data_IF_036156618210
#
_entry.id   IF_036156618210
#
_cell.length_a   1.000
_cell.length_b   1.000
_cell.length_c   1.000
_cell.angle_alpha   90.00
_cell.angle_beta   90.00
_cell.angle_gamma   90.00
#
_symmetry.space_group_name_H-M   'P 1'
#
loop_
_entity.id
_entity.type
_entity.pdbx_description
1 polymer ?
#
# COMPACT_ATOMS: atom_id res chain seq x y z
N UNK A 1 26.50 10.45 -2.99
CA UNK A 1 26.10 9.37 -1.79
C UNK A 1 27.59 9.05 -1.28
N UNK A 2 27.95 9.11 -0.04
CA UNK A 2 29.13 8.74 0.31
C UNK A 2 29.03 7.51 1.02
N UNK A 3 30.07 6.71 1.25
CA UNK A 3 29.77 5.84 2.59
C UNK A 3 29.43 5.59 3.39
N UNK A 4 29.97 6.83 4.19
CA UNK A 4 29.50 7.42 5.78
C UNK A 4 28.05 7.70 5.82
N UNK A 5 27.44 8.42 4.88
CA UNK A 5 26.12 8.69 4.62
C UNK A 5 25.08 7.48 4.40
N UNK A 6 25.65 6.41 3.55
CA UNK A 6 24.98 5.19 3.48
C UNK A 6 24.57 4.35 4.69
N UNK A 7 25.52 4.75 5.66
CA UNK A 7 25.83 3.61 6.54
C UNK A 7 25.35 4.41 7.90
N UNK A 8 24.99 5.34 7.98
CA UNK A 8 23.91 6.47 8.28
C UNK A 8 22.38 6.05 8.19
N UNK A 9 22.09 6.05 7.23
CA UNK A 9 21.13 5.65 6.23
C UNK A 9 20.38 4.20 7.15
N UNK A 10 21.39 3.22 6.55
CA UNK A 10 20.78 2.26 7.38
C UNK A 10 20.80 1.86 8.76
N UNK A 11 21.23 2.24 9.67
CA UNK A 11 21.35 2.36 11.00
C UNK A 11 19.82 3.18 11.22
N UNK A 12 19.25 4.54 10.37
CA UNK A 12 18.38 4.79 10.76
C UNK A 12 17.03 4.11 10.36
N UNK A 13 17.65 2.97 9.37
CA UNK A 13 16.18 2.53 8.50
C UNK A 13 16.13 1.11 9.37
N UNK A 14 16.89 0.91 10.42
CA UNK A 14 16.80 -0.17 11.36
C UNK A 14 16.18 0.13 13.06
N UNK A 15 16.36 1.40 12.66
CA UNK A 15 15.85 2.01 14.39
C UNK A 15 13.87 2.11 13.72
N UNK A 16 13.80 2.85 12.42
CA UNK A 16 12.50 3.05 11.97
C UNK A 16 11.43 1.96 11.75
N UNK A 17 12.29 0.38 11.39
CA UNK A 17 11.96 -0.46 11.96
C UNK A 17 11.42 -0.97 12.75
N UNK A 18 11.84 -0.89 13.96
CA UNK A 18 11.56 -1.22 15.30
C UNK A 18 10.51 -0.16 15.85
N UNK A 19 10.73 1.27 15.32
CA UNK A 19 9.66 2.17 15.96
C UNK A 19 8.26 1.73 15.34
N UNK A 20 8.19 1.65 14.06
CA UNK A 20 7.02 1.34 12.84
C UNK A 20 6.40 -0.29 13.98
N UNK A 21 6.96 -1.22 14.54
CA UNK A 21 6.45 -2.26 15.01
C UNK A 21 6.11 -1.61 16.21
N UNK A 22 6.43 -0.82 17.05
CA UNK A 22 6.17 -0.28 18.11
C UNK A 22 4.46 1.16 18.08
N UNK A 23 4.63 1.35 17.09
CA UNK A 23 3.44 2.18 16.76
C UNK A 23 2.27 1.51 16.29
N UNK A 24 2.50 0.04 15.53
CA UNK A 24 1.62 -1.04 14.68
C UNK A 24 1.47 -1.60 16.18
N UNK A 25 1.57 -1.72 17.12
CA UNK A 25 1.43 -3.13 18.02
C UNK A 25 -0.09 -3.06 18.82
N UNK A 26 -0.64 -1.58 18.40
CA UNK A 26 -1.77 -1.38 18.84
C UNK A 26 -3.09 -1.43 18.12
N UNK A 27 -2.63 -2.10 16.80
CA UNK A 27 -3.43 -1.88 15.29
C UNK A 27 -3.53 -3.43 14.76
N UNK A 28 -4.67 -3.91 14.16
CA UNK A 28 -4.79 -5.00 13.37
C UNK A 28 -3.78 -4.98 12.21
N UNK A 29 -4.09 -3.69 11.57
CA UNK A 29 -3.44 -3.10 10.19
C UNK A 29 -3.57 -1.59 10.39
N UNK A 30 -2.41 -1.14 9.29
CA UNK A 30 -2.31 0.44 8.98
C UNK A 30 -3.22 0.59 8.00
N UNK A 31 -4.04 1.38 6.93
CA UNK A 31 -4.76 1.76 6.22
C UNK A 31 -3.65 2.64 5.47
N UNK A 32 -3.60 2.81 4.39
CA UNK A 32 -2.47 3.20 3.46
C UNK A 32 -3.18 3.94 2.26
N UNK A 33 -3.31 5.25 1.50
CA UNK A 33 -2.89 5.04 -0.04
C UNK A 33 -2.23 3.85 -1.10
N UNK A 34 -2.62 3.19 -1.94
CA UNK A 34 -1.99 2.40 -2.55
C UNK A 34 -0.86 3.10 -3.69
N UNK A 35 -1.40 4.12 -3.99
CA UNK A 35 -0.84 5.22 -5.17
C UNK A 35 -1.37 6.64 -4.70
N UNK A 36 -0.80 7.72 -5.27
CA UNK A 36 -1.19 9.20 -5.46
C UNK A 36 -2.44 9.23 -6.30
N UNK A 37 -2.88 8.49 -6.81
CA UNK A 37 -4.73 8.25 -7.71
C UNK A 37 -4.69 7.40 -8.59
N UNK A 38 -5.15 7.92 -9.57
CA UNK A 38 -5.31 7.26 -10.61
C UNK A 38 -4.37 6.98 -11.38
N UNK A 39 -4.20 6.07 -12.65
CA UNK A 39 -3.02 5.50 -13.25
C UNK A 39 -2.95 6.55 -14.50
N UNK A 40 -1.31 7.37 -14.15
CA UNK A 40 -1.67 7.93 -15.27
C UNK A 40 -1.52 7.94 -16.83
N UNK A 41 -1.88 9.13 -17.64
CA UNK A 41 -1.92 8.39 -18.96
C UNK A 41 -0.81 8.93 -19.76
N UNK A 42 -1.21 7.28 -20.90
CA UNK A 42 0.14 6.80 -21.34
C UNK A 42 1.24 5.81 -20.47
N UNK A 43 2.09 5.51 -21.02
CA UNK A 43 3.47 4.76 -21.03
C UNK A 43 4.86 5.44 -20.53
N UNK A 44 4.65 7.06 -20.75
CA UNK A 44 6.17 7.49 -20.33
C UNK A 44 6.18 7.63 -18.81
N UNK A 45 4.94 7.89 -18.20
CA UNK A 45 5.30 8.02 -16.47
C UNK A 45 4.21 6.59 -16.04
N UNK A 46 4.98 6.00 -15.04
CA UNK A 46 4.51 4.54 -13.93
C UNK A 46 3.81 5.12 -13.03
N UNK A 47 3.61 6.81 -12.81
CA UNK A 47 3.49 7.17 -11.46
C UNK A 47 4.49 7.39 -9.89
N UNK A 48 4.00 7.61 -8.86
CA UNK A 48 4.76 8.20 -8.00
C UNK A 48 4.65 6.98 -7.03
N UNK A 49 5.99 6.46 -6.38
CA UNK A 49 5.96 5.46 -5.45
C UNK A 49 6.07 5.97 -3.48
N UNK A 50 5.89 7.03 -3.61
CA UNK A 50 5.57 7.81 -2.32
C UNK A 50 5.60 7.10 -1.50
N UNK A 51 4.21 6.38 -1.36
CA UNK A 51 3.06 5.85 -0.66
C UNK A 51 3.39 4.25 -0.58
N UNK A 52 4.73 3.94 -1.30
CA UNK A 52 5.03 2.33 -1.03
C UNK A 52 6.37 1.98 -0.54
N UNK A 53 8.02 2.82 -0.63
CA UNK A 53 8.92 3.21 -0.52
C UNK A 53 9.21 2.98 0.87
N UNK A 54 8.21 3.71 2.04
CA UNK A 54 8.38 3.48 3.34
C UNK A 54 8.43 2.06 3.80
N UNK A 55 7.14 1.26 3.28
CA UNK A 55 6.97 0.49 3.70
C UNK A 55 8.07 -1.14 2.87
N UNK A 56 8.48 -1.16 1.90
CA UNK A 56 9.56 -1.31 1.18
C UNK A 56 10.87 -1.00 2.12
N UNK A 57 11.37 0.16 2.52
CA UNK A 57 12.22 -0.20 3.50
C UNK A 57 12.35 -0.56 5.17
N UNK A 58 10.68 -0.73 5.41
CA UNK A 58 10.88 -1.17 6.71
C UNK A 58 10.07 -2.44 6.93
N UNK A 59 10.28 -3.20 5.45
CA UNK A 59 10.09 -5.01 5.37
C UNK A 59 8.65 -5.30 5.93
N UNK A 60 7.83 -4.12 6.35
CA UNK A 60 6.26 -4.64 6.42
C UNK A 60 5.73 -5.30 4.98
N UNK A 61 4.80 -6.53 5.81
CA UNK A 61 3.39 -7.00 4.27
C UNK A 61 2.54 -5.90 4.18
N UNK A 62 2.24 -6.03 2.90
CA UNK A 62 1.37 -4.39 2.49
C UNK A 62 0.60 -5.95 1.19
N UNK A 63 -0.51 -5.32 1.40
CA UNK A 63 -1.65 -5.75 0.59
C UNK A 63 -2.07 -4.50 0.09
N UNK A 64 -3.15 -4.13 -1.20
CA UNK A 64 -3.13 -3.57 -1.81
C UNK A 64 -4.64 -4.10 -2.24
N UNK A 65 -6.11 -3.09 -1.47
CA UNK A 65 -7.28 -3.51 -2.13
C UNK A 65 -8.03 -2.32 -3.20
N UNK A 66 -8.36 -2.56 -4.30
CA UNK A 66 -9.21 -1.81 -5.00
C UNK A 66 -10.41 -0.99 -4.23
N UNK A 67 -10.69 -0.36 -4.59
CA UNK A 67 -11.54 0.84 -3.02
C UNK A 67 -12.41 1.33 -4.12
N UNK A 68 -12.25 2.20 -5.34
CA UNK A 68 -13.41 2.91 -5.89
C UNK A 68 -12.93 3.44 -7.69
N UNK A 69 -13.67 3.90 -8.21
CA UNK A 69 -13.02 4.40 -9.43
C UNK A 69 -12.88 5.98 -9.50
N UNK A 70 -11.85 6.28 -9.76
CA UNK A 70 -11.54 8.04 -9.55
C UNK A 70 -12.45 8.56 -11.22
N UNK A 71 -12.25 10.34 -11.01
CA UNK A 71 -12.95 10.93 -11.88
C UNK A 71 -12.45 10.58 -13.50
N UNK A 72 -11.53 9.89 -14.06
CA UNK A 72 -11.12 9.35 -15.05
C UNK A 72 -12.35 7.94 -15.15
N UNK A 73 -12.66 7.22 -14.10
CA UNK A 73 -13.43 6.18 -14.31
C UNK A 73 -11.98 4.93 -14.22
N UNK A 74 -10.83 5.25 -13.70
CA UNK A 74 -9.65 4.57 -13.33
C UNK A 74 -9.55 3.61 -11.87
N UNK A 75 -9.38 2.71 -11.85
CA UNK A 75 -9.29 1.76 -10.69
C UNK A 75 -8.53 3.00 -9.55
N UNK A 76 -8.85 3.29 -8.37
CA UNK A 76 -7.99 3.61 -6.96
C UNK A 76 -7.71 2.96 -5.65
N UNK A 77 -7.44 2.53 -5.21
CA UNK A 77 -7.29 1.67 -3.60
C UNK A 77 -6.45 1.93 -3.06
N UNK A 78 -6.74 1.51 -1.66
CA UNK A 78 -5.86 1.40 -0.46
C UNK A 78 -5.05 0.27 0.11
N UNK A 79 -4.15 0.68 0.54
CA UNK A 79 -3.38 -0.54 1.16
C UNK A 79 -3.26 -0.70 2.55
N UNK A 80 -3.61 -2.04 3.38
CA UNK A 80 -3.34 -2.74 4.47
C UNK A 80 -2.27 -2.65 4.88
N UNK A 81 -1.08 -2.13 5.35
CA UNK A 81 -0.20 -2.40 6.56
C UNK A 81 0.14 -3.51 7.39
N UNK A 82 0.77 -4.30 7.47
CA UNK A 82 0.86 -5.45 9.07
C UNK A 82 2.37 -5.12 9.29
N UNK A 83 2.30 -5.70 10.85
CA UNK A 83 3.93 -5.77 11.34
C UNK A 83 4.71 -6.40 10.35
N UNK A 84 6.04 -6.95 11.02
CA UNK A 84 6.80 -7.58 10.20
C UNK A 84 6.76 -8.84 10.24
N UNK A 85 6.56 -9.72 9.36
CA UNK A 85 6.31 -11.19 8.92
C UNK A 85 4.91 -11.32 9.93
N UNK A 86 4.00 -10.95 9.53
CA UNK A 86 2.43 -10.90 9.77
C UNK A 86 1.78 -11.13 8.51
N UNK A 87 2.16 -11.16 7.34
CA UNK A 87 1.56 -11.92 6.03
C UNK A 87 0.28 -12.74 6.11
N UNK A 88 0.10 -13.57 6.99
CA UNK A 88 -1.14 -14.31 6.46
C UNK A 88 -1.94 -13.66 7.79
N UNK A 89 -1.80 -12.89 9.09
CA UNK A 89 -2.78 -12.44 9.61
C UNK A 89 -3.31 -11.24 8.16
N UNK A 90 -2.29 -10.48 7.73
CA UNK A 90 -2.38 -9.42 7.21
C UNK A 90 -3.72 -10.01 5.87
N UNK A 91 -3.26 -10.99 5.49
CA UNK A 91 -4.00 -11.60 4.19
C UNK A 91 -6.03 -12.05 4.82
N UNK A 92 -6.00 -12.62 6.29
CA UNK A 92 -6.69 -13.04 6.79
C UNK A 92 -7.85 -11.84 6.95
N UNK A 93 -7.30 -10.24 7.18
CA UNK A 93 -8.00 -8.95 7.83
C UNK A 93 -8.33 -8.39 6.46
N UNK A 94 -7.70 -8.69 5.53
CA UNK A 94 -7.87 -7.91 3.69
C UNK A 94 -8.95 -9.06 3.38
N UNK A 95 -9.27 -10.20 3.69
CA UNK A 95 -10.21 -11.01 2.85
C UNK A 95 -11.53 -10.60 3.68
N UNK A 96 -11.49 -10.48 5.31
CA UNK A 96 -12.14 -9.66 5.86
C UNK A 96 -12.95 -8.36 5.49
N UNK A 97 -12.29 -7.58 5.07
CA UNK A 97 -12.43 -5.67 4.83
C UNK A 97 -12.71 -5.53 3.35
N UNK A 98 -12.04 -6.54 2.48
CA UNK A 98 -12.63 -6.18 0.98
C UNK A 98 -13.73 -5.74 0.66
N UNK A 99 -14.85 -6.51 0.49
CA UNK A 99 -16.29 -6.12 0.36
C UNK A 99 -16.81 -4.95 1.31
N UNK A 100 -16.05 -4.44 2.19
CA UNK A 100 -16.47 -3.05 2.97
C UNK A 100 -15.26 -1.95 2.31
N UNK A 101 -14.36 -2.19 2.05
CA UNK A 101 -13.28 -0.81 1.07
C UNK A 101 -13.97 -1.70 -0.22
N UNK A 102 -13.78 -2.30 -1.28
CA UNK A 102 -14.35 -2.53 -2.17
C UNK A 102 -15.59 -1.94 -2.73
N UNK A 103 -16.08 -0.45 -2.62
CA UNK A 103 -17.54 -0.05 -3.09
C UNK A 103 -17.63 -0.41 -4.22
N UNK A 104 -16.41 -0.18 -5.11
CA UNK A 104 -16.26 0.05 -6.97
C UNK A 104 -16.42 -1.35 -7.45
N UNK A 105 -16.31 -2.51 -6.88
CA UNK A 105 -16.29 -3.74 -7.53
C UNK A 105 -17.32 -3.94 -8.62
N UNK A 106 -18.70 -3.75 -8.55
CA UNK A 106 -19.95 -4.23 -9.53
C UNK A 106 -19.66 -3.38 -10.94
N UNK A 107 -19.30 -2.26 -10.27
CA UNK A 107 -19.31 -0.75 -11.46
C UNK A 107 -17.99 -1.51 -12.41
N UNK A 108 -16.80 -1.55 -12.16
CA UNK A 108 -15.47 -2.30 -12.37
C UNK A 108 -15.78 -3.16 -13.18
N UNK A 109 -16.79 -4.29 -12.96
CA UNK A 109 -17.45 -5.94 -13.65
C UNK A 109 -17.62 -4.82 -14.61
N UNK A 110 -18.64 -4.18 -14.84
CA UNK A 110 -19.27 -3.67 -15.81
C UNK A 110 -18.73 -3.05 -16.93
N UNK A 111 -17.53 -1.72 -16.44
CA UNK A 111 -16.95 -1.60 -17.32
C UNK A 111 -16.09 -2.80 -18.22
N UNK A 112 -15.67 -3.49 -17.49
CA UNK A 112 -14.19 -4.58 -17.72
C UNK A 112 -15.59 -5.43 -19.04
N UNK A 113 -16.66 -5.93 -18.74
CA UNK A 113 -17.66 -6.46 -19.69
C UNK A 113 -17.92 -5.97 -20.72
N UNK A 114 -17.66 -4.09 -20.76
CA UNK A 114 -18.15 -3.42 -21.96
C UNK A 114 -17.11 -3.43 -22.78
N UNK A 115 -15.92 -3.78 -22.38
CA UNK A 115 -14.58 -3.80 -23.34
C UNK A 115 -14.42 -4.55 -24.16
#
# INVERSE_FOLDING_TARGET
MTPKLLVEAFDLSDICRKEFDAIAAGYDAVLAPASTGEAPKGLQNVGNWIFNGLWTLLHTPCVAIPAILGGLGLPVGVQLVGPRLSDARLLGIAQALQSVIDTGAEERTRLLSAA
#
